data_IF_544487402241
#
_entry.id   IF_544487402241
#
_cell.length_a   1.000
_cell.length_b   1.000
_cell.length_c   1.000
_cell.angle_alpha   90.00
_cell.angle_beta   90.00
_cell.angle_gamma   90.00
#
_symmetry.space_group_name_H-M   'P 1'
#
loop_
_entity.id
_entity.type
_entity.pdbx_description
1 polymer ?
#
# COMPACT_ATOMS: atom_id res chain seq x y z
N UNK A 1 25.50 -5.41 0.21
CA UNK A 1 24.84 -5.46 -0.20
C UNK A 1 24.48 -5.49 -0.07
N UNK A 2 23.76 -5.30 -0.28
CA UNK A 2 23.24 -5.45 -0.61
C UNK A 2 22.58 -5.50 -0.56
N UNK A 3 21.79 -5.59 -1.18
CA UNK A 3 20.46 -4.91 -1.57
C UNK A 3 20.13 -5.02 -1.60
N UNK A 4 20.06 -5.43 -1.55
CA UNK A 4 18.50 -6.06 -1.65
C UNK A 4 18.00 -5.05 -1.43
N UNK A 5 18.37 -5.06 -1.41
CA UNK A 5 17.70 -4.74 -0.72
C UNK A 5 17.09 -4.03 -0.95
N UNK A 6 16.37 -3.77 -0.67
CA UNK A 6 15.43 -3.20 -1.02
C UNK A 6 15.04 -2.45 -1.87
N UNK A 7 14.18 -3.03 -2.53
CA UNK A 7 13.49 -2.27 -3.73
C UNK A 7 12.40 -1.31 -3.27
N UNK A 8 12.20 -0.42 -3.20
CA UNK A 8 11.30 0.20 -3.09
C UNK A 8 10.56 0.67 -3.73
N UNK A 9 9.28 0.44 -3.66
CA UNK A 9 7.92 0.46 -4.63
C UNK A 9 7.32 2.11 -5.23
N UNK A 10 7.35 2.57 -6.13
CA UNK A 10 6.88 3.91 -6.09
C UNK A 10 5.62 4.46 -5.22
N UNK A 11 5.30 3.61 -4.82
CA UNK A 11 4.15 4.69 -3.61
C UNK A 11 5.09 5.22 -2.09
N UNK A 12 6.23 3.80 -1.97
CA UNK A 12 7.01 4.20 -0.87
C UNK A 12 7.74 5.58 -0.82
N UNK A 13 7.53 5.88 -2.32
CA UNK A 13 8.76 6.81 -2.33
C UNK A 13 7.92 8.47 -2.65
N UNK A 14 6.69 8.22 -2.23
CA UNK A 14 5.66 9.15 -2.00
C UNK A 14 6.03 9.98 -0.69
N UNK A 15 6.42 11.11 -0.51
CA UNK A 15 6.51 11.35 0.71
C UNK A 15 5.15 12.22 1.48
N UNK A 16 4.16 12.50 0.52
CA UNK A 16 3.13 13.24 1.20
C UNK A 16 2.25 11.98 1.40
N UNK A 17 1.83 11.56 2.69
CA UNK A 17 1.01 11.11 3.32
C UNK A 17 -0.73 11.15 3.00
N UNK A 18 -0.92 12.00 2.83
CA UNK A 18 -2.29 12.63 2.96
C UNK A 18 -2.84 12.41 1.13
N UNK A 19 -1.97 12.30 0.72
CA UNK A 19 -1.93 12.12 -1.15
C UNK A 19 -2.23 10.72 -1.02
N UNK A 20 -1.45 10.24 -0.46
CA UNK A 20 -1.71 8.13 -0.40
C UNK A 20 -2.60 8.07 0.37
N UNK A 21 -3.20 8.67 1.12
CA UNK A 21 -4.31 8.07 2.13
C UNK A 21 -5.73 8.84 1.44
N UNK A 22 -5.57 9.87 0.45
CA UNK A 22 -6.92 10.19 -0.29
C UNK A 22 -7.12 9.31 -1.97
N UNK A 23 -5.79 8.88 -2.02
CA UNK A 23 -5.76 7.78 -3.12
C UNK A 23 -6.22 6.23 -2.61
N UNK A 24 -6.21 6.04 -1.47
CA UNK A 24 -6.21 4.89 -1.01
C UNK A 24 -8.14 5.10 -0.69
N UNK A 25 -8.69 5.96 -0.23
CA UNK A 25 -10.02 6.07 -0.21
C UNK A 25 -10.78 6.31 -1.81
N UNK A 26 -10.27 6.59 -2.50
CA UNK A 26 -10.80 6.66 -3.84
C UNK A 26 -10.64 5.45 -4.54
N UNK A 27 -9.79 4.41 -4.16
CA UNK A 27 -9.84 3.42 -4.57
C UNK A 27 -10.68 2.07 -4.40
N UNK A 28 -11.32 1.86 -5.66
CA UNK A 28 -12.30 0.82 -5.29
C UNK A 28 -11.65 -0.71 -4.40
N UNK A 29 -11.74 -0.57 -3.13
CA UNK A 29 -11.22 -2.10 -2.85
C UNK A 29 -12.01 -2.06 -1.49
N UNK A 30 -11.76 -3.31 -1.04
CA UNK A 30 -12.80 -3.96 0.08
C UNK A 30 -12.00 -3.04 1.66
N UNK A 31 -12.60 -2.61 2.20
CA UNK A 31 -12.33 -2.17 3.29
C UNK A 31 -10.96 -2.42 4.16
N UNK A 32 -10.76 -3.98 4.22
CA UNK A 32 -9.98 -4.63 5.01
C UNK A 32 -8.36 -3.88 3.74
N UNK A 33 -8.81 -4.03 2.37
CA UNK A 33 -7.51 -4.16 1.47
C UNK A 33 -6.65 -2.36 1.08
N UNK A 34 -8.27 -1.77 1.90
CA UNK A 34 -7.94 0.03 2.18
C UNK A 34 -7.16 -0.11 3.79
N UNK A 35 -7.00 -0.98 4.47
CA UNK A 35 -6.82 -0.28 6.00
C UNK A 35 -5.37 -0.77 6.10
N UNK A 36 -4.94 -1.94 5.32
CA UNK A 36 -3.82 -2.57 4.63
C UNK A 36 -3.06 -1.42 4.31
N UNK A 37 -3.39 -1.07 3.15
CA UNK A 37 -2.49 0.08 2.13
C UNK A 37 -2.59 0.88 3.15
N UNK A 38 -3.31 1.95 4.00
CA UNK A 38 -3.30 3.09 5.26
C UNK A 38 -1.77 2.54 5.83
N UNK A 39 -2.20 1.27 7.20
CA UNK A 39 -1.18 0.78 7.66
C UNK A 39 0.14 0.80 6.91
N UNK A 40 0.47 0.02 5.91
CA UNK A 40 1.63 0.41 5.29
C UNK A 40 2.50 1.63 4.77
N UNK A 41 1.52 1.93 4.24
CA UNK A 41 2.10 3.18 3.45
C UNK A 41 1.39 5.05 4.02
N UNK A 42 0.84 4.77 4.94
CA UNK A 42 0.36 6.11 5.46
C UNK A 42 0.93 6.12 6.99
N UNK A 43 0.99 5.00 7.76
CA UNK A 43 1.20 4.78 8.89
C UNK A 43 2.54 4.46 8.99
N UNK A 44 3.49 3.42 7.78
CA UNK A 44 5.04 3.64 8.12
C UNK A 44 4.72 2.29 8.91
N UNK A 45 3.40 1.95 8.84
CA UNK A 45 3.98 0.42 10.02
C UNK A 45 4.15 -0.92 9.00
N UNK A 46 4.13 -2.45 9.25
CA UNK A 46 4.49 -3.17 8.92
C UNK A 46 3.18 -4.38 9.16
N UNK A 47 3.16 -5.59 8.37
CA UNK A 47 2.20 -6.79 7.80
C UNK A 47 2.02 -7.25 8.87
N UNK A 48 2.77 -7.17 10.06
CA UNK A 48 1.87 -7.71 11.73
C UNK A 48 0.87 -6.71 12.23
N UNK A 49 0.83 -5.29 11.89
CA UNK A 49 0.14 -4.45 12.66
C UNK A 49 -1.29 -4.70 11.81
N UNK A 50 -1.17 -5.35 10.81
CA UNK A 50 -2.37 -5.26 9.88
C UNK A 50 -2.77 -6.46 10.38
N UNK A 51 -2.24 -6.87 10.58
CA UNK A 51 -2.76 -8.53 10.78
C UNK A 51 -3.65 -8.25 12.20
N UNK A 52 -2.99 -7.69 13.55
CA UNK A 52 -3.83 -7.14 14.27
C UNK A 52 -4.94 -6.50 14.64
N UNK A 53 -5.28 -5.43 12.81
CA UNK A 53 -5.65 -4.70 13.06
C UNK A 53 -7.18 -5.35 12.27
N UNK A 54 -6.76 -6.29 11.15
CA UNK A 54 -8.54 -7.00 11.07
C UNK A 54 -8.19 -8.19 11.00
N UNK A 55 -7.70 -8.71 12.26
CA UNK A 55 -7.92 -10.13 13.15
C UNK A 55 -7.70 -11.10 11.72
N UNK A 56 -6.79 -11.50 10.99
CA UNK A 56 -6.21 -12.11 10.27
C UNK A 56 -4.87 -12.51 10.44
N UNK A 57 -4.24 -13.80 10.15
CA UNK A 57 -3.19 -14.35 10.26
C UNK A 57 -2.48 -13.37 8.69
N UNK A 58 -1.03 -13.75 9.09
CA UNK A 58 0.06 -13.15 8.63
C UNK A 58 -0.22 -13.73 6.58
N UNK A 59 -0.21 -14.93 6.47
CA UNK A 59 -0.28 -15.51 5.54
C UNK A 59 -1.15 -14.98 4.33
N UNK A 60 -2.58 -14.56 5.20
CA UNK A 60 -3.93 -14.20 4.74
C UNK A 60 -3.44 -12.65 4.32
N UNK A 61 -2.87 -12.01 5.06
CA UNK A 61 -2.81 -10.58 4.97
C UNK A 61 -1.68 -10.74 3.63
N UNK A 62 -0.51 -11.16 4.02
CA UNK A 62 0.73 -10.75 2.94
C UNK A 62 0.28 -11.24 1.64
N UNK A 63 -0.67 -11.87 1.39
CA UNK A 63 -1.54 -12.02 0.00
C UNK A 63 -2.33 -10.96 -0.41
N UNK A 64 -2.97 -10.07 0.33
CA UNK A 64 -3.49 -9.14 -0.10
C UNK A 64 -2.65 -8.08 -0.51
N UNK A 65 -1.73 -8.19 -0.36
CA UNK A 65 -0.81 -6.83 -0.33
C UNK A 65 -0.85 -6.51 -2.30
N UNK A 66 0.02 -7.62 -2.52
CA UNK A 66 0.10 -7.39 -4.05
C UNK A 66 -0.82 -6.80 -4.64
N UNK A 67 -2.33 -7.45 -5.10
CA UNK A 67 -3.64 -6.61 -5.30
C UNK A 67 -3.87 -5.48 -4.77
N UNK A 68 -3.70 -5.45 -3.97
CA UNK A 68 -4.35 -3.94 -3.38
C UNK A 68 -3.50 -2.98 -3.88
N UNK A 69 -1.80 -3.14 -3.71
CA UNK A 69 -0.87 -2.36 -4.24
C UNK A 69 -0.95 -1.86 -5.52
N UNK A 70 -1.37 -3.19 -6.47
CA UNK A 70 -1.51 -2.62 -8.21
C UNK A 70 -2.76 -2.07 -8.24
N UNK A 71 -3.63 -1.70 -7.46
CA UNK A 71 -4.84 -0.91 -7.65
C UNK A 71 -4.75 0.63 -7.40
N UNK A 72 -4.06 0.50 -5.88
CA UNK A 72 -3.52 1.40 -5.10
C UNK A 72 -2.04 2.45 -6.63
N UNK A 73 -1.54 1.72 -7.39
CA UNK A 73 -0.63 2.28 -8.36
C UNK A 73 -1.43 2.37 -9.36
N UNK A 74 -1.96 1.76 -9.92
CA UNK A 74 -2.67 2.10 -11.08
C UNK A 74 -3.65 3.54 -10.86
N UNK A 75 -4.46 3.87 -9.83
CA UNK A 75 -5.04 4.86 -9.71
C UNK A 75 -4.27 6.09 -9.38
N UNK A 76 -2.65 6.33 -8.75
CA UNK A 76 -1.94 6.90 -9.10
C UNK A 76 -1.42 7.71 -10.24
N UNK A 77 -1.15 6.52 -10.98
CA UNK A 77 -0.32 6.71 -12.70
C UNK A 77 -1.41 7.15 -12.93
N UNK A 78 -3.02 6.97 -12.78
CA UNK A 78 -3.86 7.89 -13.91
C UNK A 78 -3.86 9.31 -13.67
N UNK A 79 -3.94 9.43 -12.67
CA UNK A 79 -3.85 10.79 -11.65
C UNK A 79 -2.69 11.40 -11.81
N UNK A 80 -1.76 10.84 -12.53
CA UNK A 80 -0.40 11.85 -12.45
C UNK A 80 0.52 12.00 -11.76
N UNK A 81 0.04 11.11 -10.52
CA UNK A 81 0.94 11.17 -9.50
C UNK A 81 2.38 10.38 -9.59
N UNK A 82 2.47 9.53 -10.39
CA UNK A 82 4.03 8.92 -10.29
C UNK A 82 3.63 8.50 -11.80
N UNK A 83 4.80 7.71 -12.05
CA UNK A 83 5.24 7.38 -13.41
C UNK A 83 4.43 6.17 -14.09
N UNK A 84 3.90 6.44 -15.09
CA UNK A 84 3.28 4.79 -15.62
C UNK A 84 4.26 3.93 -16.96
N UNK A 85 5.22 3.19 -15.85
CA UNK A 85 5.89 2.31 -16.50
C UNK A 85 5.73 1.21 -16.46
#
# INVERSE_FOLDING_TARGET
MTEHVQQKNAVQEIDDTELISSAIDKCNLRPEYKRLLKILYVERGCLEDVCEAVGRDYSTVSKWHKPALIRLVRLLQKQGKINAK
#
